data_IF_965211641664
#
_entry.id   IF_965211641664
#
_cell.length_a   1.000
_cell.length_b   1.000
_cell.length_c   1.000
_cell.angle_alpha   90.00
_cell.angle_beta   90.00
_cell.angle_gamma   90.00
#
_symmetry.space_group_name_H-M   'P 1'
#
loop_
_entity.id
_entity.type
_entity.pdbx_description
1 polymer ?
#
# COMPACT_ATOMS: atom_id res chain seq x y z
N UNK A 1 -38.09 -37.50 5.97
CA UNK A 1 -36.80 -37.61 6.78
C UNK A 1 -36.10 -35.84 6.14
N UNK A 2 -36.36 -35.29 7.39
CA UNK A 2 -35.75 -33.82 7.41
C UNK A 2 -34.79 -33.53 6.81
N UNK A 3 -34.16 -32.89 6.50
CA UNK A 3 -32.83 -32.21 5.57
C UNK A 3 -32.83 -31.00 6.81
N UNK A 4 -32.25 -31.34 7.78
CA UNK A 4 -31.55 -30.22 8.58
C UNK A 4 -30.05 -29.04 7.64
N UNK A 5 -30.78 -28.44 6.89
CA UNK A 5 -29.42 -27.35 6.41
C UNK A 5 -29.38 -26.60 7.97
N UNK A 6 -27.79 -27.33 7.65
CA UNK A 6 -27.21 -26.08 8.91
C UNK A 6 -26.74 -24.64 8.66
N UNK A 7 -27.81 -23.57 9.24
CA UNK A 7 -27.76 -22.41 8.81
C UNK A 7 -26.51 -22.16 10.06
N UNK A 8 -25.07 -22.22 9.54
CA UNK A 8 -23.71 -22.03 10.73
C UNK A 8 -23.34 -20.87 9.59
N UNK A 9 -23.48 -19.80 10.36
CA UNK A 9 -23.38 -18.70 9.85
C UNK A 9 -21.55 -18.01 10.04
N UNK A 10 -21.27 -17.31 9.16
CA UNK A 10 -19.26 -17.46 8.77
C UNK A 10 -18.84 -16.79 9.96
N UNK A 11 -17.96 -18.14 10.32
CA UNK A 11 -17.29 -17.78 11.42
C UNK A 11 -15.97 -16.50 11.65
N UNK A 12 -15.69 -16.32 12.65
CA UNK A 12 -14.88 -14.73 12.68
C UNK A 12 -14.00 -14.68 11.54
N UNK A 13 -13.49 -16.19 11.28
CA UNK A 13 -11.96 -15.78 10.54
C UNK A 13 -12.63 -15.64 8.99
N UNK A 14 -13.79 -16.01 8.82
CA UNK A 14 -14.76 -16.20 7.03
C UNK A 14 -15.19 -14.33 7.19
N UNK A 15 -15.45 -14.12 8.38
CA UNK A 15 -15.93 -12.58 8.54
C UNK A 15 -15.08 -11.54 7.93
N UNK A 16 -13.96 -11.82 8.64
CA UNK A 16 -12.66 -10.54 8.63
C UNK A 16 -12.17 -11.26 7.22
N UNK A 17 -11.95 -12.23 6.36
CA UNK A 17 -11.51 -12.48 5.40
C UNK A 17 -12.55 -12.13 4.69
N UNK A 18 -14.01 -11.71 4.44
CA UNK A 18 -15.27 -11.13 3.43
C UNK A 18 -14.94 -9.76 3.88
N UNK A 19 -14.62 -9.21 5.06
CA UNK A 19 -14.58 -7.35 5.32
C UNK A 19 -13.25 -6.96 4.33
N UNK A 20 -12.04 -7.87 4.79
CA UNK A 20 -11.35 -7.29 3.68
C UNK A 20 -11.28 -7.31 1.71
N UNK A 21 -11.92 -8.80 1.50
CA UNK A 21 -12.55 -8.40 0.27
C UNK A 21 -13.10 -7.65 -0.13
N UNK A 22 -14.00 -6.58 0.87
CA UNK A 22 -15.48 -6.14 0.46
C UNK A 22 -14.59 -4.44 0.56
N UNK A 23 -13.41 -4.31 1.19
CA UNK A 23 -12.97 -3.20 1.09
C UNK A 23 -12.53 -2.58 0.07
N UNK A 24 -13.35 -1.57 -0.25
CA UNK A 24 -13.20 -0.85 -0.66
C UNK A 24 -11.69 0.19 -1.77
N UNK A 25 -11.36 0.38 -2.71
CA UNK A 25 -9.84 1.18 -2.58
C UNK A 25 -9.68 2.38 -1.66
N UNK A 26 -11.22 3.26 -1.17
CA UNK A 26 -11.12 4.24 -0.97
C UNK A 26 -11.00 4.19 0.53
N UNK A 27 -11.19 2.72 0.87
CA UNK A 27 -10.98 1.97 2.32
C UNK A 27 -9.70 1.86 3.05
N UNK A 28 -9.15 0.78 1.77
CA UNK A 28 -7.50 1.12 1.93
C UNK A 28 -6.53 2.04 1.73
N UNK A 29 -6.59 3.02 1.30
CA UNK A 29 -5.87 4.21 0.58
C UNK A 29 -6.19 5.25 2.13
N UNK A 30 -7.15 4.92 3.47
CA UNK A 30 -7.53 5.56 4.44
C UNK A 30 -6.39 4.87 5.35
N UNK A 31 -6.62 3.30 5.55
CA UNK A 31 -5.63 2.43 5.84
C UNK A 31 -4.62 3.29 5.94
N UNK A 32 -3.60 3.20 4.70
CA UNK A 32 -2.51 3.58 4.51
C UNK A 32 -2.45 4.99 4.49
N UNK A 33 -3.54 5.93 4.45
CA UNK A 33 -3.19 7.33 5.10
C UNK A 33 -2.99 7.44 6.57
N UNK A 34 -3.45 6.38 8.01
CA UNK A 34 -3.66 6.08 9.00
C UNK A 34 -2.30 5.45 9.61
N UNK A 35 -1.72 4.64 8.56
CA UNK A 35 -0.46 4.28 8.99
C UNK A 35 0.39 5.23 8.49
N UNK A 36 0.69 5.46 7.58
CA UNK A 36 1.59 7.18 7.03
C UNK A 36 1.53 8.23 8.68
N UNK A 37 0.41 8.21 8.62
CA UNK A 37 0.54 9.31 10.05
C UNK A 37 0.83 8.64 11.40
N UNK A 38 0.42 7.54 11.68
CA UNK A 38 0.96 6.78 12.91
C UNK A 38 3.00 6.73 12.61
N UNK A 39 2.99 6.26 11.01
CA UNK A 39 4.76 6.52 11.24
C UNK A 39 5.11 7.33 11.08
N UNK A 40 4.75 9.05 10.99
CA UNK A 40 5.02 10.10 11.11
C UNK A 40 4.80 10.20 12.80
N UNK A 41 4.03 10.08 13.41
CA UNK A 41 3.89 10.63 14.86
C UNK A 41 4.74 9.63 15.67
N UNK A 42 5.36 8.99 15.31
CA UNK A 42 6.68 7.89 15.80
C UNK A 42 7.70 8.17 15.51
N UNK A 43 7.83 9.18 14.19
CA UNK A 43 8.94 9.47 14.33
C UNK A 43 9.28 11.18 14.82
N UNK A 44 8.39 11.49 14.92
CA UNK A 44 8.52 12.75 15.59
C UNK A 44 8.31 12.54 17.53
N UNK A 45 8.03 11.09 17.74
CA UNK A 45 8.50 10.88 18.91
C UNK A 45 9.71 10.55 19.10
N UNK A 46 10.14 9.48 18.10
CA UNK A 46 11.71 9.32 18.11
C UNK A 46 12.75 10.66 18.46
N UNK A 47 12.25 11.44 17.76
CA UNK A 47 13.61 13.04 17.31
C UNK A 47 12.66 13.52 18.70
N UNK A 48 11.89 13.62 19.55
CA UNK A 48 11.93 14.62 20.81
C UNK A 48 12.81 13.96 21.69
N UNK A 49 12.65 12.62 21.54
CA UNK A 49 13.31 11.53 22.97
C UNK A 49 14.48 12.15 23.01
N UNK A 50 15.23 12.01 21.09
CA UNK A 50 16.53 12.55 20.86
C UNK A 50 17.04 13.83 21.67
N UNK A 51 15.97 14.77 21.21
CA UNK A 51 16.33 16.23 21.45
C UNK A 51 16.78 16.33 22.92
N UNK A 52 16.17 16.08 23.60
CA UNK A 52 15.57 15.53 25.25
C UNK A 52 16.76 15.23 26.06
N UNK A 53 17.49 13.73 25.01
CA UNK A 53 18.36 13.26 25.46
C UNK A 53 20.27 14.23 25.18
N UNK A 54 20.30 14.98 23.99
CA UNK A 54 21.04 15.81 23.98
C UNK A 54 21.44 17.07 25.01
N UNK A 55 19.94 17.59 25.43
CA UNK A 55 19.94 18.49 26.34
C UNK A 55 20.48 17.38 28.14
N UNK A 56 20.08 16.66 28.30
CA UNK A 56 20.79 15.81 29.76
C UNK A 56 22.14 15.46 29.46
N UNK A 57 22.33 15.43 28.17
CA UNK A 57 23.67 14.26 28.45
C UNK A 57 24.75 14.77 26.91
N UNK A 58 25.66 15.47 27.49
CA UNK A 58 26.91 15.81 26.22
C UNK A 58 27.53 14.83 25.77
N UNK A 59 27.60 13.58 26.32
CA UNK A 59 28.66 12.64 25.71
C UNK A 59 28.52 11.27 25.30
N UNK A 60 26.77 11.17 25.04
CA UNK A 60 25.77 9.56 24.62
C UNK A 60 26.13 9.87 23.02
N UNK A 61 26.95 10.39 22.04
CA UNK A 61 27.11 9.86 20.31
C UNK A 61 26.00 8.49 19.97
N UNK A 62 26.20 7.73 20.57
CA UNK A 62 25.66 6.23 20.04
C UNK A 62 24.11 5.81 20.20
N UNK A 63 23.84 7.14 21.19
CA UNK A 63 21.75 6.47 21.61
C UNK A 63 21.44 7.92 20.79
N UNK A 64 22.14 8.96 20.43
CA UNK A 64 21.40 9.87 19.85
C UNK A 64 21.38 9.36 18.75
N UNK A 65 22.37 8.67 18.04
CA UNK A 65 22.69 8.30 16.15
C UNK A 65 21.18 7.28 16.08
N UNK A 66 21.04 6.50 16.64
CA UNK A 66 20.26 5.35 16.51
C UNK A 66 18.74 6.05 16.57
N UNK A 67 18.29 6.68 17.18
CA UNK A 67 16.97 7.33 17.78
C UNK A 67 17.34 8.54 16.26
N UNK A 68 17.78 8.72 15.83
CA UNK A 68 17.43 9.62 14.68
C UNK A 68 17.77 8.60 13.43
N UNK A 69 18.56 7.96 13.60
CA UNK A 69 18.23 6.53 12.38
C UNK A 69 16.81 5.68 12.57
N UNK A 70 15.73 5.97 13.66
CA UNK A 70 14.62 5.40 13.89
C UNK A 70 13.74 6.52 13.41
N UNK A 71 13.91 7.43 13.79
CA UNK A 71 13.17 8.49 13.00
C UNK A 71 13.06 8.86 11.73
N UNK A 72 14.23 8.81 10.94
CA UNK A 72 14.33 8.41 9.78
C UNK A 72 13.76 7.53 8.95
N UNK A 73 14.17 6.47 9.08
CA UNK A 73 13.24 5.14 8.93
C UNK A 73 11.54 5.03 9.01
N UNK A 74 10.79 5.54 10.60
CA UNK A 74 9.88 6.22 10.06
C UNK A 74 9.09 6.48 9.29
N UNK A 75 10.14 8.08 8.84
CA UNK A 75 9.98 8.63 7.99
C UNK A 75 9.83 8.26 6.83
N UNK A 76 10.50 7.48 6.18
CA UNK A 76 10.67 6.26 4.94
C UNK A 76 8.70 5.74 5.08
N UNK A 77 9.06 5.10 5.93
CA UNK A 77 7.87 4.04 6.12
C UNK A 77 6.58 4.93 6.00
N UNK A 78 6.95 5.72 6.24
CA UNK A 78 5.13 7.07 6.35
C UNK A 78 5.37 7.42 4.69
N UNK A 79 6.72 7.68 4.20
CA UNK A 79 6.38 8.42 2.90
C UNK A 79 5.63 7.19 1.59
N UNK A 80 5.99 5.89 1.82
CA UNK A 80 5.78 4.86 1.21
C UNK A 80 4.47 4.13 1.21
N UNK A 81 3.73 4.82 3.01
CA UNK A 81 2.33 4.59 3.16
C UNK A 81 1.63 5.46 2.16
N UNK A 82 2.05 6.99 2.48
CA UNK A 82 1.47 7.82 1.66
C UNK A 82 1.17 8.01 0.54
N UNK A 83 2.44 7.35 -0.03
CA UNK A 83 2.67 7.66 -1.75
C UNK A 83 1.46 6.23 -2.18
N UNK A 84 1.09 5.02 -1.28
CA UNK A 84 0.40 4.05 -1.81
C UNK A 84 -0.60 4.26 -1.66
N UNK A 85 -1.21 5.25 -0.46
CA UNK A 85 -2.71 5.85 -0.25
C UNK A 85 -3.12 6.50 -1.13
N UNK A 86 -1.95 7.10 -1.66
CA UNK A 86 -2.38 8.28 -3.48
C UNK A 86 -2.31 7.74 -4.39
N UNK A 87 -1.85 6.32 -4.13
CA UNK A 87 -1.89 5.41 -5.69
C UNK A 87 -3.54 4.45 -5.56
N UNK A 88 -3.63 4.59 -4.72
CA UNK A 88 -5.40 3.80 -4.26
C UNK A 88 -6.12 4.84 -4.97
N UNK A 89 -6.14 6.01 -3.82
CA UNK A 89 -7.57 6.78 -4.14
C UNK A 89 -7.15 7.48 -5.77
N UNK A 90 -6.27 7.64 -6.36
CA UNK A 90 -6.04 8.80 -7.30
C UNK A 90 -5.76 8.19 -8.81
N UNK A 91 -4.96 6.66 -8.35
CA UNK A 91 -4.18 6.43 -9.49
C UNK A 91 -4.66 5.03 -9.87
N UNK A 92 -5.94 4.78 -9.39
CA UNK A 92 -6.25 3.55 -9.91
C UNK A 92 -7.22 3.66 -11.55
N UNK A 93 -6.05 2.39 -12.20
CA UNK A 93 -6.62 1.97 -13.70
C UNK A 93 -7.52 1.30 -13.81
N UNK A 94 -8.06 1.20 -15.23
CA UNK A 94 -9.01 0.06 -15.51
C UNK A 94 -8.38 -1.19 -16.39
N UNK A 95 -7.27 -0.93 -17.01
CA UNK A 95 -6.33 -1.74 -17.52
C UNK A 95 -5.09 -1.21 -17.73
N UNK A 96 -3.42 -1.91 -17.97
CA UNK A 96 -2.77 -1.40 -18.34
C UNK A 96 -2.44 -2.15 -19.98
N UNK A 97 -2.08 -1.85 -20.62
CA UNK A 97 -1.93 -2.71 -22.20
C UNK A 97 -0.53 -2.35 -22.71
N UNK A 98 -0.09 -3.17 -23.52
CA UNK A 98 1.92 -3.05 -23.64
C UNK A 98 2.42 -3.91 -23.29
N UNK A 99 4.06 -3.12 -23.26
CA UNK A 99 4.88 -3.54 -22.91
C UNK A 99 5.34 -2.32 -21.44
N UNK A 100 6.38 -2.99 -21.15
CA UNK A 100 7.14 -2.11 -19.70
C UNK A 100 7.42 -1.08 -19.84
N UNK A 101 8.16 -1.03 -20.99
CA UNK A 101 8.95 0.39 -21.41
C UNK A 101 7.58 0.89 -22.55
N UNK A 102 6.39 0.75 -22.90
CA UNK A 102 5.80 1.50 -23.67
C UNK A 102 4.31 0.57 -23.05
N UNK A 103 3.59 1.35 -21.94
CA UNK A 103 2.66 1.08 -21.77
C UNK A 103 1.52 2.33 -21.61
N UNK A 104 0.31 1.79 -21.94
CA UNK A 104 -1.13 2.53 -21.82
C UNK A 104 -2.02 1.95 -21.11
N UNK A 105 -2.57 3.38 -20.07
CA UNK A 105 -3.37 3.15 -19.37
C UNK A 105 -4.50 3.19 -19.50
N UNK A 106 -5.44 2.79 -19.59
CA UNK A 106 -6.99 3.00 -19.37
C UNK A 106 -7.65 3.30 -18.58
N UNK A 107 -8.52 4.10 -18.21
CA UNK A 107 -9.63 4.33 -17.28
C UNK A 107 -11.07 4.67 -17.70
N UNK A 108 -11.62 3.89 -17.79
CA UNK A 108 -13.25 3.95 -18.54
C UNK A 108 -13.35 3.87 -20.00
N UNK A 109 -12.72 3.26 -20.53
CA UNK A 109 -12.42 3.05 -21.94
C UNK A 109 -11.87 4.23 -22.58
N UNK A 110 -10.93 5.04 -21.50
CA UNK A 110 -10.44 6.28 -22.02
C UNK A 110 -9.02 6.19 -22.07
N UNK A 111 -8.09 6.26 -22.79
CA UNK A 111 -6.38 6.15 -22.57
C UNK A 111 -6.72 7.65 -21.74
N UNK A 112 -5.76 7.41 -20.48
CA UNK A 112 -5.58 8.69 -19.33
C UNK A 112 -3.95 8.31 -19.26
N UNK A 113 -3.37 7.69 -20.30
CA UNK A 113 -1.88 7.88 -20.36
C UNK A 113 -1.17 6.72 -21.75
N UNK A 114 -0.30 7.54 -22.29
CA UNK A 114 0.34 6.56 -23.47
C UNK A 114 1.97 6.55 -23.66
N UNK A 115 2.76 5.33 -23.98
CA UNK A 115 3.70 5.19 -24.02
C UNK A 115 4.65 5.61 -23.07
N UNK A 116 4.23 5.26 -21.66
CA UNK A 116 4.91 4.90 -20.23
C UNK A 116 5.37 4.06 -20.02
N UNK A 117 6.80 4.47 -19.46
CA UNK A 117 7.89 3.27 -18.42
C UNK A 117 7.37 3.14 -16.97
N UNK A 118 7.05 1.37 -17.01
CA UNK A 118 6.56 1.29 -15.60
C UNK A 118 7.91 0.65 -15.42
N UNK A 119 7.96 1.34 -13.85
CA UNK A 119 9.83 1.36 -13.55
C UNK A 119 9.35 0.25 -12.21
N UNK A 120 8.47 0.38 -11.35
CA UNK A 120 8.50 -0.75 -9.69
C UNK A 120 7.12 -1.00 -9.88
N UNK A 121 7.29 -2.23 -9.60
CA UNK A 121 6.60 -2.99 -9.61
C UNK A 121 5.84 -3.92 -8.27
N UNK A 122 5.37 -3.55 -7.34
CA UNK A 122 4.65 -4.21 -5.76
C UNK A 122 3.32 -4.54 -6.02
N UNK A 123 3.12 -5.97 -6.21
CA UNK A 123 1.84 -6.59 -5.28
C UNK A 123 1.45 -6.24 -4.22
N UNK A 124 0.33 -5.67 -3.64
CA UNK A 124 -0.21 -5.37 -2.70
C UNK A 124 -0.79 -6.71 -1.86
N UNK A 125 -0.56 -7.33 -0.78
CA UNK A 125 -1.94 -8.48 -0.23
C UNK A 125 -1.00 -9.70 -0.98
N UNK A 126 0.35 -9.88 -0.77
CA UNK A 126 1.05 -11.07 -1.29
C UNK A 126 1.05 -12.05 -0.20
N UNK A 127 1.11 -11.14 1.22
CA UNK A 127 1.33 -11.71 2.22
C UNK A 127 0.54 -12.70 3.01
N UNK A 128 -1.29 -12.55 2.59
CA UNK A 128 -2.15 -12.66 2.67
C UNK A 128 -2.84 -13.53 1.72
N UNK A 129 -2.66 -15.12 2.03
CA UNK A 129 -2.66 -16.10 1.45
C UNK A 129 -4.68 -16.12 1.14
N UNK A 130 -5.30 -15.72 1.80
CA UNK A 130 -7.39 -15.09 2.14
C UNK A 130 -7.39 -14.50 0.59
N UNK A 131 -6.98 -13.67 0.05
CA UNK A 131 -7.13 -12.88 -0.55
C UNK A 131 -7.34 -13.72 -1.95
N UNK A 132 -8.50 -13.63 -2.58
CA UNK A 132 -8.83 -14.20 -3.96
C UNK A 132 -8.04 -12.81 -4.64
N UNK A 133 -7.40 -13.78 -6.29
CA UNK A 133 -7.07 -12.67 -6.98
C UNK A 133 -7.14 -11.09 -7.43
N UNK A 134 -8.87 -11.23 -7.03
CA UNK A 134 -9.84 -10.00 -7.38
C UNK A 134 -9.42 -9.24 -5.98
N UNK A 135 -9.07 -9.08 -5.11
CA UNK A 135 -8.47 -8.94 -3.22
C UNK A 135 -7.01 -8.13 -4.01
N UNK A 136 -6.15 -8.81 -4.74
CA UNK A 136 -5.10 -8.86 -4.56
C UNK A 136 -4.47 -7.40 -6.23
N UNK A 137 -3.48 -6.47 -5.10
CA UNK A 137 -3.69 -5.21 -6.36
C UNK A 137 -2.23 -4.91 -6.54
N UNK A 138 -2.03 -4.60 -7.82
CA UNK A 138 -0.68 -4.26 -8.44
C UNK A 138 -0.55 -2.73 -8.20
N UNK A 139 0.40 -2.01 -7.04
CA UNK A 139 0.94 -0.64 -7.30
C UNK A 139 1.97 -0.51 -7.99
N UNK A 140 2.48 0.32 -9.05
CA UNK A 140 3.13 0.29 -10.07
C UNK A 140 3.36 1.42 -10.48
N UNK A 141 4.81 1.96 -10.45
CA UNK A 141 5.62 3.39 -10.67
C UNK A 141 5.74 4.14 -12.10
N UNK A 142 4.80 5.06 -12.36
CA UNK A 142 5.16 5.39 -13.61
C UNK A 142 5.44 7.30 -13.66
N UNK A 143 6.16 7.66 -14.39
CA UNK A 143 6.46 9.11 -14.14
C UNK A 143 6.34 9.99 -12.51
N UNK A 144 7.28 9.20 -11.87
CA UNK A 144 7.24 9.77 -10.60
C UNK A 144 5.64 9.63 -9.74
N UNK A 145 4.60 9.12 -10.64
CA UNK A 145 3.11 8.92 -9.86
C UNK A 145 2.89 7.20 -9.80
N UNK A 146 2.39 6.95 -8.26
CA UNK A 146 1.95 5.66 -8.06
C UNK A 146 0.78 5.11 -8.91
N UNK A 147 0.64 4.41 -9.38
CA UNK A 147 -0.92 3.58 -10.07
C UNK A 147 -0.91 2.62 -9.62
N UNK A 148 -2.44 2.07 -9.68
CA UNK A 148 -2.86 1.03 -8.84
C UNK A 148 -3.92 0.06 -10.36
N UNK A 149 -3.67 -1.10 -9.92
CA UNK A 149 -4.47 -2.31 -10.88
C UNK A 149 -4.93 -3.07 -10.24
N UNK A 150 -6.14 -4.00 -10.43
CA UNK A 150 -6.40 -5.53 -9.48
C UNK A 150 -5.32 -6.20 -10.46
N UNK A 151 -5.29 -7.25 -9.77
CA UNK A 151 -4.01 -8.20 -10.32
C UNK A 151 -4.70 -9.35 -11.40
N UNK A 152 -5.87 -9.69 -11.57
CA UNK A 152 -6.90 -9.96 -12.50
C UNK A 152 -7.01 -9.81 -13.53
N UNK A 153 -6.74 -8.37 -14.25
CA UNK A 153 -6.70 -7.96 -15.40
C UNK A 153 -5.78 -7.16 -16.22
N UNK A 154 -4.25 -7.65 -15.06
CA UNK A 154 -3.18 -7.11 -15.94
C UNK A 154 -2.27 -7.76 -16.83
N UNK A 155 -2.61 -7.46 -18.16
CA UNK A 155 -1.85 -8.07 -18.96
C UNK A 155 -1.17 -6.99 -20.15
N UNK A 156 0.38 -7.17 -18.96
CA UNK A 156 1.62 -6.87 -19.85
C UNK A 156 2.46 -7.56 -20.23
N UNK A 157 2.75 -8.34 -21.18
CA UNK A 157 3.82 -9.05 -21.64
C UNK A 157 4.98 -8.58 -21.43
N UNK A 158 5.95 -9.72 -20.43
CA UNK A 158 7.35 -8.99 -20.69
C UNK A 158 7.85 -9.58 -21.78
N UNK A 159 8.17 -9.08 -22.42
CA UNK A 159 9.29 -9.26 -23.43
C UNK A 159 10.54 -9.37 -23.41
#
# INVERSE_FOLDING_TARGET
MSSAASIIGPTIGERNSMWMQMMTDTVRSCVYFLMGLGSLAMSFYAASLAISLTEITQHYSSSLSLRLTIAIVFILIGAVNFYTAYGLKFGTVDEVVGSLDSAIFRRSGKNVREGVRIQLVRILGTDDLSLTDDGRRFLFISGCRPWVRKLSTFHCQKL
#
